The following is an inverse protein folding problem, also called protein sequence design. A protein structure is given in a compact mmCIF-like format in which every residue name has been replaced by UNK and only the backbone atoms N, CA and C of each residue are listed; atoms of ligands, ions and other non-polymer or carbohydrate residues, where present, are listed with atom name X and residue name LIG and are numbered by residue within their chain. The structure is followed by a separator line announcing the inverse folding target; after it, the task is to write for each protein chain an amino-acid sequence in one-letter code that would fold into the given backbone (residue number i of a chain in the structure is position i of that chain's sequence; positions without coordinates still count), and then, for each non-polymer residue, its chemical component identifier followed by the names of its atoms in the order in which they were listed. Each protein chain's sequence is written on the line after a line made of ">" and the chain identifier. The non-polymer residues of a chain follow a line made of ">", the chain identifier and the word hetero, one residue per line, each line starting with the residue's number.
data_IF_624105142845
#
_entry.id   IF_624105142845
#
_cell.length_a   1.000
_cell.length_b   1.000
_cell.length_c   1.000
_cell.angle_alpha   90.00
_cell.angle_beta   90.00
_cell.angle_gamma   90.00
#
_symmetry.space_group_name_H-M   'P 1'
#
loop_
_entity.id
_entity.type
_entity.pdbx_description
1 polymer ?
#
# COMPACT_ATOMS: atom_id res chain seq x y z
N UNK A 1 -6.78 -32.19 20.19
CA UNK A 1 -6.39 -33.37 19.06
C UNK A 1 -4.91 -32.64 18.38
N UNK A 2 -3.96 -33.75 19.32
CA UNK A 2 -2.45 -33.41 18.20
C UNK A 2 -2.34 -32.95 16.95
N UNK A 3 -1.61 -31.75 17.10
CA UNK A 3 -1.27 -31.15 15.90
C UNK A 3 -0.26 -32.46 14.79
N UNK A 4 -1.45 -32.76 13.32
CA UNK A 4 -0.52 -33.35 12.44
C UNK A 4 0.71 -32.71 12.50
N UNK A 5 2.35 -33.73 12.55
CA UNK A 5 3.51 -33.16 12.08
C UNK A 5 3.21 -32.99 10.61
N UNK A 6 4.07 -32.31 10.14
CA UNK A 6 4.09 -31.12 8.97
C UNK A 6 4.84 -32.32 7.90
N UNK A 7 4.51 -33.53 7.14
CA UNK A 7 5.40 -34.33 6.36
C UNK A 7 6.59 -33.77 5.71
N UNK A 8 7.59 -34.71 6.20
CA UNK A 8 9.24 -34.02 5.60
C UNK A 8 9.11 -34.48 4.31
N UNK A 9 9.24 -33.01 3.73
CA UNK A 9 9.79 -32.99 2.64
C UNK A 9 11.33 -33.49 2.08
N UNK A 10 11.17 -34.36 0.89
CA UNK A 10 12.81 -34.78 0.68
C UNK A 10 13.03 -33.07 0.06
N UNK A 11 14.45 -33.35 0.36
CA UNK A 11 15.36 -32.37 -0.37
C UNK A 11 15.40 -32.30 -2.05
N UNK A 12 15.27 -30.87 -2.46
CA UNK A 12 14.81 -30.85 -3.90
C UNK A 12 16.42 -31.06 -4.58
N UNK A 13 16.57 -31.41 -5.76
CA UNK A 13 17.19 -30.95 -6.54
C UNK A 13 17.92 -29.67 -6.95
N UNK A 14 18.72 -29.08 -6.74
CA UNK A 14 19.44 -28.13 -7.43
C UNK A 14 18.81 -27.93 -9.00
N UNK A 15 18.19 -26.42 -8.79
CA UNK A 15 18.07 -25.78 -10.22
C UNK A 15 18.69 -25.26 -11.22
N UNK A 16 19.53 -25.63 -12.37
CA UNK A 16 20.77 -25.11 -12.94
C UNK A 16 21.11 -24.31 -13.75
N UNK A 17 19.25 -24.55 -14.69
CA UNK A 17 19.10 -24.19 -16.00
C UNK A 17 17.86 -23.21 -16.03
N UNK A 18 17.70 -22.28 -16.54
CA UNK A 18 16.73 -21.13 -17.29
C UNK A 18 17.11 -20.00 -17.28
N UNK A 19 16.34 -18.73 -16.91
CA UNK A 19 17.05 -17.67 -16.76
C UNK A 19 17.45 -17.23 -15.28
N UNK A 20 17.83 -16.63 -15.26
CA UNK A 20 19.37 -16.08 -13.93
C UNK A 20 18.05 -16.28 -12.91
N UNK A 21 16.86 -15.55 -13.02
CA UNK A 21 15.86 -15.34 -12.20
C UNK A 21 14.96 -16.51 -11.85
N UNK A 22 14.67 -17.72 -12.73
CA UNK A 22 14.22 -18.97 -12.56
C UNK A 22 15.13 -19.51 -11.84
N UNK A 23 16.48 -19.15 -11.50
CA UNK A 23 17.40 -20.47 -10.77
C UNK A 23 17.40 -19.83 -9.27
N UNK A 24 17.47 -18.33 -9.35
CA UNK A 24 18.24 -17.92 -8.38
C UNK A 24 16.44 -18.01 -7.21
N UNK A 25 15.27 -18.04 -7.81
CA UNK A 25 13.83 -18.17 -7.56
C UNK A 25 13.91 -19.68 -6.68
N UNK A 26 14.23 -20.80 -7.47
CA UNK A 26 14.12 -22.02 -7.11
C UNK A 26 15.34 -22.35 -5.63
N UNK A 27 16.64 -21.56 -5.78
CA UNK A 27 17.66 -21.76 -4.85
C UNK A 27 17.00 -21.03 -3.72
N UNK A 28 15.98 -20.27 -4.01
CA UNK A 28 15.29 -19.42 -2.36
C UNK A 28 14.79 -20.24 -1.92
N UNK A 29 13.85 -21.11 -3.09
CA UNK A 29 12.96 -21.88 -2.04
C UNK A 29 13.52 -23.27 -1.92
N UNK A 30 14.19 -23.61 -2.39
CA UNK A 30 14.77 -25.08 -1.61
C UNK A 30 15.49 -24.82 -0.74
N UNK A 31 16.61 -24.11 -0.51
CA UNK A 31 16.79 -23.04 0.77
C UNK A 31 16.36 -23.44 2.23
N UNK A 32 16.69 -24.30 2.97
CA UNK A 32 16.00 -24.37 4.31
C UNK A 32 14.81 -24.64 4.71
N UNK A 33 13.72 -25.09 3.47
CA UNK A 33 12.39 -25.49 2.90
C UNK A 33 11.39 -24.18 3.15
N UNK A 34 11.96 -23.63 2.26
CA UNK A 34 11.38 -21.96 1.66
C UNK A 34 10.20 -22.90 1.02
N UNK A 35 9.77 -23.70 0.33
CA UNK A 35 8.71 -24.05 0.32
C UNK A 35 7.76 -24.16 1.39
N UNK A 36 8.21 -25.07 2.17
CA UNK A 36 7.47 -25.33 3.96
C UNK A 36 7.49 -23.92 4.17
N UNK A 37 7.96 -22.94 4.28
CA UNK A 37 7.63 -21.45 5.00
C UNK A 37 6.41 -21.17 4.51
N UNK A 38 6.37 -21.46 3.05
CA UNK A 38 4.91 -20.45 2.57
C UNK A 38 4.05 -20.70 3.46
N UNK A 39 3.41 -22.02 3.47
CA UNK A 39 2.38 -22.42 4.56
C UNK A 39 2.53 -21.92 5.81
N UNK A 40 3.57 -21.14 6.47
CA UNK A 40 3.48 -20.31 7.34
C UNK A 40 2.84 -18.58 7.15
N UNK A 41 3.28 -18.69 6.25
CA UNK A 41 2.88 -16.99 5.25
C UNK A 41 1.51 -17.58 5.69
N UNK A 42 0.52 -18.47 5.01
CA UNK A 42 -0.68 -18.36 4.60
C UNK A 42 -1.01 -18.75 6.19
N UNK A 43 -0.46 -18.95 7.29
CA UNK A 43 -1.52 -19.47 8.77
C UNK A 43 -1.27 -17.93 9.33
N UNK A 44 -0.71 -16.69 8.74
CA UNK A 44 -0.56 -15.27 9.12
C UNK A 44 -2.17 -14.82 8.95
N UNK A 45 -3.12 -15.55 8.20
CA UNK A 45 -4.39 -15.28 8.10
C UNK A 45 -5.15 -15.82 9.23
N UNK A 46 -5.16 -16.65 10.15
CA UNK A 46 -5.27 -17.03 11.23
C UNK A 46 -4.88 -16.02 12.11
N UNK A 47 -4.07 -15.56 12.48
CA UNK A 47 -3.70 -14.64 13.38
C UNK A 47 -4.24 -13.04 13.42
N UNK A 48 -4.44 -13.18 11.78
CA UNK A 48 -5.26 -11.70 11.26
C UNK A 48 -6.92 -12.05 11.56
N UNK A 49 -7.38 -12.95 11.71
CA UNK A 49 -8.73 -13.51 11.80
C UNK A 49 -8.49 -12.91 13.48
N UNK A 50 -7.61 -13.20 13.98
CA UNK A 50 -7.96 -13.03 15.87
C UNK A 50 -7.54 -11.53 16.33
N UNK A 51 -6.51 -10.93 15.20
CA UNK A 51 -6.04 -9.68 15.86
C UNK A 51 -6.10 -8.16 14.69
N UNK A 52 -6.71 -8.13 13.79
CA UNK A 52 -6.83 -7.21 12.93
C UNK A 52 -7.29 -6.27 12.97
N UNK A 53 -8.54 -5.87 14.06
CA UNK A 53 -9.13 -4.63 14.89
C UNK A 53 -7.87 -3.95 15.34
N UNK A 54 -7.16 -5.16 16.58
CA UNK A 54 -6.35 -4.21 17.13
C UNK A 54 -5.11 -4.05 16.55
N UNK A 55 -4.59 -4.48 15.25
CA UNK A 55 -3.23 -4.12 14.41
C UNK A 55 -4.09 -2.43 14.01
N UNK A 56 -4.79 -3.01 13.58
CA UNK A 56 -5.35 -1.59 12.96
C UNK A 56 -5.90 -0.16 14.27
N UNK A 57 -6.20 -0.65 15.03
CA UNK A 57 -5.91 0.42 16.16
C UNK A 57 -5.14 0.78 16.76
N UNK A 58 -3.75 -0.18 16.87
CA UNK A 58 -2.56 0.11 17.27
C UNK A 58 -1.73 1.01 15.96
N UNK A 59 -2.09 0.87 14.70
CA UNK A 59 -1.48 1.68 13.93
C UNK A 59 -1.83 3.28 13.65
N UNK A 60 -3.38 3.12 14.16
CA UNK A 60 -4.30 4.78 14.62
C UNK A 60 -3.45 5.11 15.24
N UNK A 61 -2.99 5.04 16.58
CA UNK A 61 -2.31 5.43 17.42
C UNK A 61 -1.14 5.35 18.13
N UNK A 62 -0.34 4.94 16.87
CA UNK A 62 0.93 4.98 16.74
C UNK A 62 1.89 6.37 16.74
N UNK A 63 2.76 6.57 17.69
CA UNK A 63 3.68 7.69 17.21
C UNK A 63 4.78 7.85 15.99
N UNK A 64 4.53 6.57 15.40
CA UNK A 64 5.55 6.57 14.22
C UNK A 64 4.67 7.58 13.03
N UNK A 65 5.65 8.32 12.13
CA UNK A 65 4.72 8.38 10.74
C UNK A 65 5.13 7.31 10.23
N UNK A 66 3.97 7.24 9.10
CA UNK A 66 3.58 6.08 7.99
C UNK A 66 3.42 6.19 6.73
N UNK A 67 3.92 5.83 5.97
CA UNK A 67 3.84 5.62 4.08
C UNK A 67 3.02 4.82 4.16
N UNK A 68 1.85 4.77 4.29
CA UNK A 68 1.23 3.29 3.18
C UNK A 68 0.71 3.65 1.62
N UNK A 69 1.51 2.35 0.97
CA UNK A 69 1.96 2.39 -0.22
C UNK A 69 1.17 0.69 -0.82
N UNK A 70 0.48 1.10 -1.82
CA UNK A 70 0.17 0.09 -2.63
C UNK A 70 -0.13 0.05 -3.79
N UNK A 71 0.03 -1.15 -4.62
CA UNK A 71 -0.56 -1.38 -6.11
C UNK A 71 -1.31 -1.92 -6.68
N UNK A 72 -2.11 -0.84 -7.65
CA UNK A 72 -3.44 -0.95 -8.02
C UNK A 72 -3.74 -1.74 -8.76
N UNK A 73 -3.07 -2.92 -9.30
CA UNK A 73 -3.26 -4.07 -9.87
C UNK A 73 -3.12 -5.39 -8.89
N UNK A 74 -3.21 -4.70 -7.57
CA UNK A 74 -3.29 -6.16 -6.01
C UNK A 74 -4.45 -7.00 -6.75
N UNK A 75 -4.55 -8.05 -6.92
CA UNK A 75 -6.06 -8.79 -7.35
C UNK A 75 -5.87 -9.39 -5.53
N UNK A 76 -4.97 -10.47 -5.37
CA UNK A 76 -5.34 -10.50 -3.68
C UNK A 76 -5.45 -9.63 -2.82
N UNK A 77 -5.55 -8.19 -2.38
CA UNK A 77 -5.68 -7.31 -1.53
C UNK A 77 -6.07 -5.96 -2.35
N UNK A 78 -7.34 -6.00 -3.05
CA UNK A 78 -7.44 -4.73 -4.03
C UNK A 78 -7.50 -3.68 -3.31
N UNK A 79 -7.24 -2.47 -3.98
CA UNK A 79 -7.26 -1.32 -3.35
C UNK A 79 -8.26 -0.98 -2.86
N UNK A 80 -9.20 -1.24 -2.78
CA UNK A 80 -10.48 -0.96 -1.67
C UNK A 80 -10.06 -0.74 -0.06
N UNK A 81 -9.46 -2.10 0.02
CA UNK A 81 -8.41 -2.55 1.17
C UNK A 81 -7.67 -1.20 1.98
N UNK A 82 -6.63 -0.85 1.23
CA UNK A 82 -6.01 0.54 1.07
C UNK A 82 -6.84 1.14 1.36
N UNK A 83 -7.58 1.85 0.50
CA UNK A 83 -8.99 3.12 0.77
C UNK A 83 -9.52 3.04 2.44
N UNK A 84 -9.49 1.92 2.52
CA UNK A 84 -10.36 1.93 4.28
C UNK A 84 -9.38 1.81 5.40
N UNK A 85 -8.14 1.50 4.80
CA UNK A 85 -6.85 1.40 6.15
C UNK A 85 -6.63 2.89 5.98
N UNK A 86 -6.92 3.99 4.87
CA UNK A 86 -6.21 5.11 4.55
C UNK A 86 -7.38 5.85 5.56
N UNK A 87 -8.21 5.75 5.11
CA UNK A 87 -9.94 6.59 5.30
C UNK A 87 -10.00 6.55 7.24
N UNK A 88 -9.91 5.58 7.60
CA UNK A 88 -10.34 4.93 8.97
C UNK A 88 -9.36 5.12 9.72
N UNK A 89 -7.95 4.86 9.42
CA UNK A 89 -7.06 4.59 10.40
C UNK A 89 -5.58 5.72 10.23
N UNK A 90 -5.32 5.92 9.70
CA UNK A 90 -4.48 6.95 8.93
C UNK A 90 -4.60 8.16 8.24
N UNK A 91 -5.54 9.30 7.75
CA UNK A 91 -5.74 9.93 7.14
C UNK A 91 -5.80 11.04 8.42
N UNK A 92 -6.40 10.73 9.39
CA UNK A 92 -6.61 11.82 10.54
C UNK A 92 -5.77 11.76 11.14
N UNK A 93 -4.68 11.41 11.44
CA UNK A 93 -3.63 10.67 12.47
C UNK A 93 -3.12 12.08 12.81
N UNK A 94 -2.93 12.40 14.20
CA UNK A 94 -2.15 13.60 14.33
C UNK A 94 -0.29 13.35 13.82
N UNK A 95 0.33 12.15 14.39
CA UNK A 95 1.56 12.14 13.63
C UNK A 95 0.79 11.91 12.14
N UNK A 96 2.36 12.39 11.31
CA UNK A 96 2.44 12.29 9.53
C UNK A 96 1.86 10.88 9.24
N UNK A 97 1.45 10.84 8.22
CA UNK A 97 0.79 9.82 7.40
C UNK A 97 0.64 10.03 6.02
N UNK A 98 1.20 9.34 4.90
CA UNK A 98 0.94 9.57 3.59
C UNK A 98 0.36 8.36 2.86
N UNK A 99 -0.36 8.08 1.64
CA UNK A 99 -1.13 7.20 0.98
C UNK A 99 -0.36 7.23 -0.42
N UNK A 100 -0.06 6.18 -1.32
CA UNK A 100 1.06 6.48 -2.43
C UNK A 100 -0.14 5.16 -3.07
N UNK A 101 -0.11 5.53 -4.22
CA UNK A 101 -0.68 4.41 -5.40
C UNK A 101 0.40 4.49 -6.07
N UNK A 102 0.57 2.82 -6.44
CA UNK A 102 1.73 2.90 -7.81
C UNK A 102 0.34 2.25 -9.05
N UNK A 103 0.26 2.93 -10.13
CA UNK A 103 -0.46 2.64 -11.32
C UNK A 103 -0.55 1.01 -11.67
N UNK A 104 0.91 0.74 -12.02
CA UNK A 104 1.10 -0.48 -13.03
C UNK A 104 1.38 -1.98 -11.87
N UNK A 105 1.62 -1.39 -10.96
CA UNK A 105 2.19 -2.73 -9.69
C UNK A 105 0.66 -3.44 -9.26
N UNK A 106 0.89 -4.80 -8.75
CA UNK A 106 0.01 -5.56 -8.28
C UNK A 106 0.55 -5.66 -6.35
N UNK A 107 0.54 -7.37 -6.35
CA UNK A 107 0.93 -7.30 -4.95
C UNK A 107 2.34 -7.05 -4.02
N UNK A 108 3.35 -6.76 -5.00
CA UNK A 108 4.70 -7.44 -4.71
C UNK A 108 4.96 -5.44 -5.25
N UNK A 109 4.72 -4.09 -4.61
CA UNK A 109 5.40 -3.44 -5.65
C UNK A 109 6.48 -2.64 -5.50
N UNK A 110 7.60 -3.53 -4.51
CA UNK A 110 8.63 -3.16 -4.72
C UNK A 110 9.74 -4.35 -6.12
N UNK A 111 8.44 -5.05 -6.12
CA UNK A 111 9.43 -5.77 -7.38
C UNK A 111 8.83 -5.83 -8.76
N UNK A 112 7.50 -4.76 -8.38
CA UNK A 112 6.95 -4.60 -9.51
C UNK A 112 7.30 -3.45 -10.57
N UNK A 113 7.54 -2.39 -9.59
CA UNK A 113 8.34 -1.07 -10.02
C UNK A 113 9.30 -0.19 -8.82
N UNK A 114 10.35 -1.44 -9.21
CA UNK A 114 11.35 -0.77 -7.43
C UNK A 114 11.91 0.74 -7.54
N UNK A 115 12.14 1.14 -9.06
CA UNK A 115 12.47 2.70 -8.65
C UNK A 115 11.30 3.57 -8.62
N UNK A 116 9.99 3.51 -8.64
CA UNK A 116 8.97 4.25 -8.39
C UNK A 116 8.90 3.83 -6.55
N UNK A 117 8.82 2.58 -6.40
CA UNK A 117 8.94 2.11 -4.65
C UNK A 117 9.76 3.16 -4.35
N UNK A 118 11.25 3.00 -4.45
CA UNK A 118 12.45 3.67 -3.81
C UNK A 118 12.09 4.91 -4.03
N UNK A 119 11.54 5.54 -5.39
CA UNK A 119 11.59 7.17 -5.28
C UNK A 119 10.28 7.99 -3.86
N UNK A 120 9.84 6.83 -3.48
CA UNK A 120 8.34 7.60 -2.45
C UNK A 120 9.39 7.02 -1.32
N UNK A 121 10.14 5.89 -1.08
CA UNK A 121 10.98 5.90 0.05
C UNK A 121 11.69 7.20 0.49
N UNK A 122 12.68 7.49 -0.68
CA UNK A 122 13.39 9.07 -0.80
C UNK A 122 12.45 10.52 -0.02
N UNK A 123 11.67 10.32 -1.10
CA UNK A 123 10.85 11.08 -0.71
C UNK A 123 10.24 11.31 0.16
N UNK A 124 9.95 9.79 1.61
CA UNK A 124 9.13 10.10 2.47
C UNK A 124 10.42 10.11 3.74
N UNK A 125 11.85 9.60 3.58
CA UNK A 125 12.45 10.04 4.35
C UNK A 125 13.40 11.41 4.14
N UNK A 126 13.59 11.93 3.45
CA UNK A 126 14.43 12.83 2.85
C UNK A 126 13.80 14.19 2.11
N UNK A 127 12.96 14.30 1.50
CA UNK A 127 12.14 15.75 1.24
C UNK A 127 10.48 15.88 2.01
N UNK A 128 10.35 14.98 3.23
CA UNK A 128 9.81 15.02 3.74
C UNK A 128 7.95 15.14 2.90
N UNK A 129 6.48 14.62 3.60
CA UNK A 129 5.68 14.66 3.48
C UNK A 129 4.86 16.00 3.79
N UNK A 130 4.23 16.66 2.67
CA UNK A 130 3.53 17.96 3.02
C UNK A 130 2.43 18.05 3.77
N UNK A 131 2.22 18.94 4.82
CA UNK A 131 1.26 19.54 5.28
C UNK A 131 0.13 19.16 4.75
N UNK A 132 -1.04 19.13 5.56
CA UNK A 132 -2.50 19.02 4.92
C UNK A 132 -2.69 20.30 3.77
N UNK A 133 -1.92 21.67 4.32
CA UNK A 133 -2.59 22.59 3.46
C UNK A 133 -1.60 22.75 2.04
N UNK A 134 -0.44 21.92 2.15
CA UNK A 134 0.65 22.24 1.32
C UNK A 134 0.13 20.86 0.34
N UNK A 135 -0.27 19.86 0.61
CA UNK A 135 -0.44 18.45 -0.25
C UNK A 135 -0.92 18.83 -1.81
N UNK A 136 -2.24 19.71 -1.88
CA UNK A 136 -2.65 20.31 -3.34
C UNK A 136 -1.67 20.94 -4.13
N UNK A 137 -0.34 21.42 -3.57
CA UNK A 137 0.91 22.22 -4.67
C UNK A 137 2.21 21.09 -4.83
N UNK A 138 1.63 19.74 -3.93
CA UNK A 138 2.53 18.81 -3.87
C UNK A 138 1.91 18.24 -4.52
N UNK A 139 0.67 17.11 -4.80
CA UNK A 139 0.62 16.48 -5.83
C UNK A 139 0.79 17.02 -7.65
N UNK A 140 0.05 18.75 -7.31
CA UNK A 140 0.46 18.62 -8.69
C UNK A 140 1.82 18.91 -9.34
N UNK A 141 2.77 19.34 -7.95
CA UNK A 141 4.31 19.08 -8.70
C UNK A 141 4.52 17.96 -8.89
N UNK A 142 3.98 16.74 -8.19
CA UNK A 142 4.26 15.15 -8.53
C UNK A 142 3.87 15.23 -10.33
N UNK A 143 2.64 15.78 -10.28
CA UNK A 143 1.77 15.44 -11.67
C UNK A 143 2.35 16.00 -13.33
N UNK A 144 3.54 17.50 -12.64
CA UNK A 144 3.77 17.59 -13.84
C UNK A 144 4.82 17.16 -14.82
N UNK A 145 5.40 15.84 -14.39
CA UNK A 145 6.47 14.90 -15.37
C UNK A 145 5.78 13.54 -15.05
N UNK A 146 4.68 13.13 -14.81
CA UNK A 146 4.47 11.74 -14.51
C UNK A 146 4.29 10.91 -16.14
N UNK A 147 4.99 9.50 -15.47
CA UNK A 147 4.98 8.45 -16.27
C UNK A 147 3.43 7.78 -16.27
N UNK A 148 3.34 6.76 -17.28
CA UNK A 148 2.47 5.91 -16.94
C UNK A 148 2.86 4.65 -15.27
N UNK A 149 4.28 4.71 -14.91
CA UNK A 149 4.05 3.79 -13.84
C UNK A 149 4.69 5.50 -12.51
N UNK A 150 4.33 6.27 -12.82
CA UNK A 150 4.51 7.33 -11.84
C UNK A 150 3.85 7.12 -10.65
N UNK A 151 4.05 7.27 -9.47
CA UNK A 151 3.75 7.16 -8.12
C UNK A 151 2.37 8.04 -7.92
N UNK A 152 1.27 8.13 -7.47
CA UNK A 152 -0.15 9.04 -7.09
C UNK A 152 -0.38 9.00 -5.55
N UNK A 153 0.31 9.86 -5.20
CA UNK A 153 -0.36 10.84 -4.05
C UNK A 153 -1.36 10.89 -4.03
N UNK A 154 -2.19 9.98 -2.94
CA UNK A 154 -4.01 9.94 -2.70
C UNK A 154 -3.75 11.28 -2.01
N UNK A 155 -3.07 11.61 -0.83
CA UNK A 155 -3.65 12.74 -0.13
C UNK A 155 -5.13 12.52 0.78
N UNK A 156 -4.73 13.67 1.63
CA UNK A 156 -5.94 13.74 3.16
C UNK A 156 -7.61 13.68 2.25
N UNK A 157 -8.51 13.65 2.87
CA UNK A 157 -9.81 13.43 2.26
C UNK A 157 -9.79 15.32 2.84
N UNK A 158 -10.54 16.33 2.63
CA UNK A 158 -10.36 17.70 3.10
C UNK A 158 -11.73 17.61 2.59
N UNK A 159 -12.94 17.68 3.72
CA UNK A 159 -14.56 17.30 3.63
C UNK A 159 -14.82 18.96 4.11
N UNK A 160 -14.93 20.07 3.32
CA UNK A 160 -15.45 21.19 3.56
C UNK A 160 -16.52 21.88 3.03
N UNK A 161 -17.15 22.71 3.40
CA UNK A 161 -18.88 23.20 3.03
C UNK A 161 -18.14 24.45 2.15
N UNK A 162 -18.43 24.25 0.97
CA UNK A 162 -17.47 25.17 -0.09
C UNK A 162 -18.63 26.58 0.09
N UNK A 163 -17.87 27.50 0.16
CA UNK A 163 -18.55 28.62 0.65
C UNK A 163 -18.20 29.40 -0.54
N UNK A 164 -19.29 29.86 -1.88
CA UNK A 164 -18.75 30.83 -2.61
C UNK A 164 -20.07 32.07 -2.26
N UNK A 165 -19.21 33.19 -1.84
CA UNK A 165 -19.59 34.68 -2.31
C UNK A 165 -21.00 34.89 -3.20
N UNK A 166 -22.10 35.05 -3.51
CA UNK A 166 -23.15 35.05 -4.18
C UNK A 166 -23.75 34.02 -4.83
N UNK A 167 -22.91 32.85 -4.52
CA UNK A 167 -24.00 31.38 -4.86
C UNK A 167 -25.37 31.51 -5.17
N UNK A 168 -25.81 31.65 -6.54
CA UNK A 168 -27.13 31.49 -6.38
C UNK A 168 -27.62 29.97 -5.83
N UNK A 169 -28.86 29.91 -4.86
CA UNK A 169 -29.03 28.89 -4.47
C UNK A 169 -29.25 27.29 -5.63
N UNK A 170 -28.55 26.53 -5.65
CA UNK A 170 -29.38 25.29 -6.45
C UNK A 170 -30.93 25.27 -6.13
N UNK A 171 -31.71 25.40 -7.17
CA UNK A 171 -33.03 25.13 -6.86
C UNK A 171 -33.33 23.84 -8.24
N UNK A 172 -34.01 22.98 -8.02
CA UNK A 172 -34.82 21.51 -8.41
C UNK A 172 -34.56 22.15 -9.97
N UNK A 173 -35.28 23.17 -9.96
CA UNK A 173 -35.17 23.88 -11.46
C UNK A 173 -34.59 24.23 -12.08
N UNK A 174 -33.17 24.27 -11.44
CA UNK A 174 -32.23 25.43 -11.99
C UNK A 174 -31.46 26.63 -11.24
N UNK A 175 -30.56 27.08 -11.71
CA UNK A 175 -29.97 27.98 -11.58
C UNK A 175 -30.75 29.30 -11.73
N UNK A 176 -31.63 30.42 -10.84
CA UNK A 176 -31.91 31.63 -11.21
C UNK A 176 -31.30 32.75 -11.56
N UNK A 177 -30.82 32.99 -12.81
CA UNK A 177 -29.79 33.94 -13.32
C UNK A 177 -31.11 35.12 -13.41
#
# INVERSE_FOLDING_TARGET
>A
MLGAVAPERPARPRVTEGTPQQVANADIQAFNDGIGARFYVGKYLLERAANEYRWLDNLRESPVPTALIWGLQDTPNPPRIGNHIWYNYLDKRPVESSYWLLPTAGHYPQRDEPEEMAGIVRTCLEVGIPTPEGEDAFMRTLARNRTATSPVYMGRSIIENVYFPGAVAYSPDGYSF
#
